data_IF_510437456540
#
_entry.id   IF_510437456540
#
_cell.length_a   1.000
_cell.length_b   1.000
_cell.length_c   1.000
_cell.angle_alpha   90.00
_cell.angle_beta   90.00
_cell.angle_gamma   90.00
#
_symmetry.space_group_name_H-M   'P 1'
#
loop_
_entity.id
_entity.type
_entity.pdbx_description
1 polymer ?
#
# COMPACT_ATOMS: atom_id res chain seq x y z
N UNK A 1 6.92 -25.19 -10.83
CA UNK A 1 6.71 -23.82 -10.67
C UNK A 1 6.09 -23.39 -12.13
N UNK A 2 4.99 -23.47 -12.20
CA UNK A 2 4.61 -23.14 -13.27
C UNK A 2 4.69 -21.39 -14.17
N UNK A 3 5.07 -21.65 -15.21
CA UNK A 3 5.17 -20.09 -16.06
C UNK A 3 4.37 -19.01 -16.40
N UNK A 4 3.78 -18.43 -14.97
CA UNK A 4 2.88 -17.47 -15.31
C UNK A 4 3.00 -16.43 -15.64
N UNK A 5 2.66 -16.37 -17.35
CA UNK A 5 2.58 -14.78 -17.92
C UNK A 5 2.68 -13.53 -16.93
N UNK A 6 3.85 -12.82 -16.90
CA UNK A 6 3.89 -11.72 -16.21
C UNK A 6 3.05 -10.79 -16.50
N UNK A 7 1.85 -10.10 -15.91
CA UNK A 7 1.28 -8.85 -16.53
C UNK A 7 1.81 -7.84 -16.67
N UNK A 8 2.78 -7.11 -16.37
CA UNK A 8 3.38 -6.23 -17.29
C UNK A 8 4.12 -6.80 -18.82
N UNK A 9 4.50 -7.33 -19.20
CA UNK A 9 4.98 -7.74 -20.08
C UNK A 9 3.57 -8.38 -20.73
N UNK A 10 2.55 -8.34 -20.44
CA UNK A 10 1.16 -9.08 -21.31
C UNK A 10 0.75 -7.80 -21.86
N UNK A 11 1.41 -6.96 -21.37
CA UNK A 11 0.81 -5.46 -21.00
C UNK A 11 1.29 -4.54 -22.07
N UNK A 12 2.43 -4.78 -22.82
CA UNK A 12 3.83 -4.39 -23.55
C UNK A 12 4.33 -3.11 -22.44
N UNK A 13 4.24 -2.83 -21.22
CA UNK A 13 4.44 -1.58 -20.78
C UNK A 13 6.35 -2.22 -20.67
N UNK A 14 7.15 -1.52 -21.77
CA UNK A 14 8.88 -1.72 -21.92
C UNK A 14 9.30 -1.00 -20.59
N UNK A 15 9.00 0.35 -20.08
CA UNK A 15 9.46 0.81 -19.34
C UNK A 15 8.75 1.54 -18.14
N UNK A 16 8.91 1.17 -16.83
CA UNK A 16 8.53 1.98 -15.49
C UNK A 16 8.98 2.98 -14.82
N UNK A 17 7.67 4.16 -14.78
CA UNK A 17 8.74 5.56 -14.81
C UNK A 17 7.76 5.44 -13.14
N UNK A 18 8.63 6.44 -12.75
CA UNK A 18 8.22 6.77 -10.83
C UNK A 18 7.30 8.01 -10.84
N UNK A 19 6.55 8.62 -11.99
CA UNK A 19 5.83 9.58 -12.32
C UNK A 19 4.30 9.04 -12.34
N UNK A 20 4.18 8.04 -12.52
CA UNK A 20 2.85 7.02 -12.85
C UNK A 20 2.22 6.73 -11.79
N UNK A 21 2.12 7.36 -11.04
CA UNK A 21 1.45 7.17 -9.70
C UNK A 21 0.08 5.96 -9.74
N UNK A 22 -0.53 5.79 -10.64
CA UNK A 22 -1.90 5.27 -10.50
C UNK A 22 -1.49 3.97 -11.05
N UNK A 23 -0.26 3.65 -12.05
CA UNK A 23 0.31 2.29 -11.99
C UNK A 23 1.00 1.48 -10.48
N UNK A 24 1.55 2.43 -10.25
CA UNK A 24 2.30 2.13 -8.61
C UNK A 24 1.57 2.07 -7.64
N UNK A 25 0.06 2.31 -7.43
CA UNK A 25 -0.56 2.36 -6.66
C UNK A 25 -0.69 0.68 -6.53
N UNK A 26 -1.13 -0.25 -7.73
CA UNK A 26 -1.79 -1.13 -8.13
C UNK A 26 -0.62 -2.59 -7.58
N UNK A 27 0.53 -2.26 -7.48
CA UNK A 27 1.43 -3.19 -6.71
C UNK A 27 2.25 -2.86 -5.54
N UNK A 28 0.90 -1.67 -4.70
CA UNK A 28 1.76 -1.37 -3.02
C UNK A 28 0.44 -1.87 -2.57
N UNK A 29 0.45 -2.45 -0.97
CA UNK A 29 -0.04 -3.22 -0.27
C UNK A 29 -1.03 -1.53 0.58
N UNK A 30 -2.38 -1.94 0.90
CA UNK A 30 -3.11 -0.73 2.17
C UNK A 30 -2.05 -0.12 2.94
N UNK A 31 -1.05 -0.67 3.59
CA UNK A 31 0.25 -0.09 4.30
C UNK A 31 1.23 0.48 3.59
N UNK A 32 1.03 1.18 2.02
CA UNK A 32 1.75 1.19 1.75
C UNK A 32 3.63 0.97 1.47
N UNK A 33 3.11 -0.57 1.87
CA UNK A 33 4.59 -1.49 1.63
C UNK A 33 4.33 -2.37 0.23
N UNK A 34 5.40 -2.54 -0.61
CA UNK A 34 5.57 -2.79 -1.86
C UNK A 34 5.41 -4.37 -1.87
N UNK A 35 4.19 -4.78 -3.01
CA UNK A 35 4.06 -6.26 -2.79
C UNK A 35 5.52 -7.21 -3.27
N UNK A 36 5.44 -7.96 -2.98
CA UNK A 36 6.29 -8.77 -2.98
C UNK A 36 6.15 -10.09 -4.71
N UNK A 37 6.83 -9.97 -4.78
CA UNK A 37 6.33 -11.08 -6.19
C UNK A 37 5.83 -11.95 -6.57
N UNK A 38 5.54 -13.27 -5.20
CA UNK A 38 4.81 -14.47 -5.49
C UNK A 38 3.41 -13.95 -5.54
N UNK A 39 3.46 -12.85 -5.02
CA UNK A 39 1.50 -12.17 -5.28
C UNK A 39 1.41 -11.63 -6.66
N UNK A 40 1.96 -10.84 -6.84
CA UNK A 40 1.83 -10.06 -8.30
C UNK A 40 2.18 -10.62 -9.40
N UNK A 41 2.98 -11.56 -9.41
CA UNK A 41 3.33 -12.64 -10.84
C UNK A 41 4.14 -11.93 -11.17
N UNK A 42 4.89 -11.00 -11.02
CA UNK A 42 5.64 -10.00 -11.86
C UNK A 42 6.91 -10.88 -12.28
N UNK A 43 7.61 -10.62 -13.43
CA UNK A 43 9.38 -11.01 -14.00
C UNK A 43 9.98 -10.34 -13.03
N UNK A 44 11.04 -11.14 -12.78
CA UNK A 44 12.16 -10.90 -11.86
C UNK A 44 12.78 -9.31 -12.09
N UNK A 45 12.72 -9.38 -13.58
CA UNK A 45 13.60 -8.06 -14.24
C UNK A 45 12.69 -6.75 -14.13
N UNK A 46 11.24 -7.33 -14.08
CA UNK A 46 10.01 -5.77 -13.71
C UNK A 46 9.90 -5.64 -12.60
N UNK A 47 10.67 -6.80 -11.90
CA UNK A 47 10.25 -6.38 -10.03
C UNK A 47 11.19 -5.63 -9.82
N UNK A 48 12.55 -5.47 -10.16
CA UNK A 48 13.63 -4.79 -9.76
C UNK A 48 13.26 -3.24 -10.19
N UNK A 49 12.98 -3.05 -11.36
CA UNK A 49 12.21 -1.59 -11.78
C UNK A 49 11.25 -1.20 -11.45
N UNK A 50 10.79 -2.31 -10.91
CA UNK A 50 9.47 -1.43 -10.12
C UNK A 50 9.88 -1.36 -8.71
N UNK A 51 10.53 -2.04 -8.18
CA UNK A 51 11.06 -1.22 -6.80
C UNK A 51 12.40 -0.16 -6.79
N UNK A 52 13.00 0.28 -8.22
CA UNK A 52 13.17 1.71 -8.09
C UNK A 52 12.35 2.32 -8.56
N UNK A 53 11.61 1.74 -9.08
CA UNK A 53 10.48 3.42 -9.73
C UNK A 53 9.83 4.15 -8.04
N UNK A 54 9.24 2.57 -7.70
CA UNK A 54 8.41 3.16 -6.03
C UNK A 54 9.22 4.00 -5.31
N UNK A 55 11.08 3.33 -5.11
CA UNK A 55 11.63 4.14 -4.52
C UNK A 55 12.36 5.57 -4.63
N UNK A 56 12.52 5.92 -6.21
CA UNK A 56 12.15 7.20 -6.48
C UNK A 56 11.10 7.96 -6.40
N UNK A 57 9.70 7.14 -6.23
CA UNK A 57 8.35 8.05 -6.81
C UNK A 57 8.58 8.57 -4.94
N UNK A 58 9.08 7.60 -3.98
CA UNK A 58 8.48 7.68 -2.59
C UNK A 58 9.53 8.83 -2.04
N UNK A 59 11.08 9.06 -2.74
CA UNK A 59 12.23 10.41 -2.72
C UNK A 59 11.57 11.85 -2.87
N UNK A 60 10.64 11.58 -3.59
CA UNK A 60 9.67 12.97 -4.76
C UNK A 60 9.20 13.29 -3.91
N UNK A 61 8.51 12.80 -2.59
CA UNK A 61 7.50 12.64 -2.12
C UNK A 61 5.85 12.41 -2.77
N UNK A 62 5.85 11.95 -3.61
CA UNK A 62 4.68 11.28 -5.13
C UNK A 62 3.96 10.13 -4.35
N UNK A 63 4.36 9.39 -3.31
CA UNK A 63 3.29 8.44 -2.31
C UNK A 63 4.64 8.29 -0.83
N UNK A 64 3.69 8.14 -0.34
CA UNK A 64 4.22 8.04 0.96
C UNK A 64 4.74 6.81 1.53
N UNK A 65 5.49 6.70 2.94
CA UNK A 65 6.53 5.81 3.07
C UNK A 65 5.59 4.60 3.92
N UNK A 66 4.59 5.20 4.87
CA UNK A 66 4.00 3.98 5.77
C UNK A 66 2.35 4.58 6.29
N UNK A 67 1.70 4.33 5.33
CA UNK A 67 0.12 4.17 6.08
C UNK A 67 -0.29 3.57 7.59
N UNK A 68 -0.18 4.23 8.88
CA UNK A 68 -0.30 3.71 10.17
C UNK A 68 -1.97 3.74 10.12
N UNK A 69 -1.98 2.33 10.30
CA UNK A 69 -3.61 1.92 10.90
C UNK A 69 -4.57 2.35 12.02
N UNK A 70 -3.32 2.95 12.84
CA UNK A 70 -4.09 3.62 14.14
C UNK A 70 -4.18 4.78 13.74
N UNK A 71 -3.86 5.78 13.05
CA UNK A 71 -4.12 7.21 12.41
C UNK A 71 -5.79 7.18 12.07
N UNK A 72 -6.10 6.42 11.54
CA UNK A 72 -7.90 6.17 11.16
C UNK A 72 -8.82 6.37 12.24
N UNK A 73 -8.38 6.17 13.23
CA UNK A 73 -9.30 7.34 14.54
C UNK A 73 -9.19 8.27 14.57
N UNK A 74 -10.18 9.31 14.12
CA UNK A 74 -10.36 10.29 14.27
C UNK A 74 -9.59 10.70 15.48
N UNK A 75 -8.70 11.76 14.99
CA UNK A 75 -8.03 12.99 16.67
C UNK A 75 -9.33 13.01 16.95
N UNK A 76 -10.17 12.06 18.32
CA UNK A 76 -11.16 12.73 19.13
C UNK A 76 -10.69 13.97 19.94
N UNK A 77 -11.10 15.01 20.29
CA UNK A 77 -10.51 15.97 21.23
C UNK A 77 -10.67 15.25 22.15
N UNK A 78 -9.87 15.51 23.02
CA UNK A 78 -9.31 14.78 24.98
C UNK A 78 -10.37 15.58 25.90
N UNK A 79 -11.51 15.76 25.29
CA UNK A 79 -12.10 16.00 26.40
C UNK A 79 -13.54 15.69 26.20
N UNK A 80 -14.16 14.56 26.83
CA UNK A 80 -15.51 14.52 27.01
C UNK A 80 -15.37 13.64 28.43
N UNK A 81 -15.38 14.05 29.80
CA UNK A 81 -15.49 13.18 30.29
C UNK A 81 -17.17 13.41 31.11
N UNK A 82 -17.51 12.07 30.53
CA UNK A 82 -18.87 11.50 31.42
C UNK A 82 -18.96 9.91 31.70
N UNK A 83 -18.61 9.71 33.08
CA UNK A 83 -18.91 8.89 33.58
C UNK A 83 -20.42 8.45 33.94
N UNK A 84 -21.14 7.54 33.36
CA UNK A 84 -22.33 6.93 34.15
C UNK A 84 -22.52 5.82 34.32
N UNK A 85 -22.10 5.13 35.58
CA UNK A 85 -22.54 4.27 36.05
C UNK A 85 -24.18 3.90 35.71
N UNK A 86 -24.11 3.14 35.17
CA UNK A 86 -25.32 1.99 35.57
C UNK A 86 -25.02 0.50 34.80
N UNK A 87 -25.17 0.21 35.70
CA UNK A 87 -25.65 -1.58 35.57
C UNK A 87 -27.03 -1.54 35.79
N UNK A 88 -27.48 -1.78 34.82
CA UNK A 88 -28.76 -2.08 34.65
C UNK A 88 -28.48 -3.52 34.29
N UNK A 89 -29.03 -4.66 35.49
CA UNK A 89 -28.67 -6.16 34.80
C UNK A 89 -29.30 -7.05 33.73
N UNK A 90 -28.58 -7.88 33.28
CA UNK A 90 -28.96 -8.55 32.47
C UNK A 90 -28.23 -10.04 33.00
N UNK A 91 -29.28 -11.17 33.82
CA UNK A 91 -29.26 -12.03 34.26
C UNK A 91 -27.68 -12.60 34.40
#
# INVERSE_FOLDING_TARGET
MSQKVCPIDAAGIKQIDYKDTEFLKNYITKFNKIVPRYYSNVSLKNQRKLSQAIKRARYMSLMPYILNPRKSVAVAPVVAVAVEDKWDGII
#
